data_IF_428271906835
#
_entry.id   IF_428271906835
#
_cell.length_a   1.000
_cell.length_b   1.000
_cell.length_c   1.000
_cell.angle_alpha   90.00
_cell.angle_beta   90.00
_cell.angle_gamma   90.00
#
_symmetry.space_group_name_H-M   'P 1'
#
loop_
_entity.id
_entity.type
_entity.pdbx_description
1 polymer ?
#
# COMPACT_ATOMS: atom_id res chain seq x y z
N UNK A 1 10.01 -18.25 1.92
CA UNK A 1 8.91 -17.38 1.98
C UNK A 1 9.48 -16.54 3.27
N UNK A 2 9.65 -15.04 3.14
CA UNK A 2 10.24 -14.34 3.64
C UNK A 2 8.96 -14.54 5.93
N UNK A 3 10.07 -14.57 6.70
CA UNK A 3 9.15 -15.48 7.99
C UNK A 3 8.95 -13.62 8.91
N UNK A 4 7.67 -13.18 8.80
CA UNK A 4 6.53 -11.91 9.04
C UNK A 4 7.44 -11.65 10.44
N UNK A 5 7.17 -12.73 11.08
CA UNK A 5 7.36 -12.18 12.98
C UNK A 5 8.94 -12.14 13.21
N UNK A 6 9.81 -12.08 12.33
CA UNK A 6 11.38 -11.55 11.95
C UNK A 6 11.75 -10.16 11.82
N UNK A 7 10.81 -9.69 11.04
CA UNK A 7 10.63 -8.42 10.30
C UNK A 7 10.76 -7.02 11.42
N UNK A 8 10.83 -6.08 11.33
CA UNK A 8 10.72 -4.81 12.07
C UNK A 8 9.43 -4.51 12.14
N UNK A 9 8.38 -4.77 11.30
CA UNK A 9 6.96 -4.64 11.10
C UNK A 9 6.07 -5.37 12.13
N UNK A 10 6.64 -6.43 12.59
CA UNK A 10 6.59 -7.44 14.15
C UNK A 10 6.67 -6.84 15.17
N UNK A 11 7.43 -5.36 15.02
CA UNK A 11 7.77 -4.79 16.65
C UNK A 11 6.59 -3.45 16.29
N UNK A 12 6.23 -3.16 17.55
CA UNK A 12 5.20 -1.98 17.75
C UNK A 12 5.84 -0.83 17.59
N UNK A 13 6.64 -0.43 18.15
CA UNK A 13 7.41 0.41 17.95
C UNK A 13 8.04 1.10 16.58
N UNK A 14 8.67 0.11 15.89
CA UNK A 14 9.06 0.61 14.45
C UNK A 14 7.66 1.31 13.97
N UNK A 15 6.74 0.45 13.75
CA UNK A 15 5.33 0.89 13.02
C UNK A 15 4.87 2.17 13.73
N UNK A 16 5.00 2.19 15.26
CA UNK A 16 4.56 3.63 15.44
C UNK A 16 5.27 5.04 15.21
N UNK A 17 6.68 4.74 15.33
CA UNK A 17 7.68 5.69 14.71
C UNK A 17 7.50 6.00 13.14
N UNK A 18 7.19 4.86 12.39
CA UNK A 18 6.78 5.24 10.95
C UNK A 18 5.55 5.87 10.56
N UNK A 19 4.25 5.70 11.23
CA UNK A 19 3.02 6.15 11.08
C UNK A 19 3.11 7.80 11.58
N UNK A 20 4.02 8.23 12.59
CA UNK A 20 4.17 9.43 13.14
C UNK A 20 4.70 10.48 12.13
N UNK A 21 5.34 9.92 11.32
CA UNK A 21 6.28 10.83 9.90
C UNK A 21 5.75 10.09 8.55
N UNK A 22 4.87 9.60 8.24
CA UNK A 22 4.32 9.09 7.29
C UNK A 22 3.81 10.32 5.78
N UNK A 23 3.35 10.91 6.46
CA UNK A 23 3.41 12.38 5.66
C UNK A 23 4.44 13.19 5.17
N UNK A 24 5.58 12.72 5.87
CA UNK A 24 7.12 13.21 5.51
C UNK A 24 7.88 12.50 4.84
N UNK A 25 7.49 11.20 4.92
CA UNK A 25 8.38 10.42 4.38
C UNK A 25 7.47 9.52 3.08
N UNK A 26 6.52 10.11 2.99
CA UNK A 26 5.63 9.42 1.39
C UNK A 26 5.52 10.86 0.62
N UNK A 27 5.85 10.75 -0.38
CA UNK A 27 6.01 12.16 -1.21
C UNK A 27 4.61 11.74 -1.67
N UNK A 28 4.08 13.44 -1.42
CA UNK A 28 2.79 13.50 -2.07
C UNK A 28 1.74 12.57 -1.69
N UNK A 29 1.73 12.11 -0.34
CA UNK A 29 0.88 10.96 -0.20
C UNK A 29 -0.64 11.71 -0.21
N UNK A 30 -0.99 13.01 0.25
CA UNK A 30 -2.47 13.45 0.13
C UNK A 30 -3.19 13.79 -0.99
N UNK A 31 -2.00 13.09 -1.97
CA UNK A 31 -2.10 13.47 -3.76
C UNK A 31 -2.86 12.25 -3.95
N UNK A 32 -1.79 11.44 -3.68
CA UNK A 32 -2.05 10.05 -4.25
C UNK A 32 -3.58 9.26 -3.60
N UNK A 33 -4.12 9.67 -2.30
CA UNK A 33 -4.91 9.63 -1.57
C UNK A 33 -5.97 9.99 -2.49
N UNK A 34 -5.87 11.62 -3.34
CA UNK A 34 -6.66 11.75 -4.04
C UNK A 34 -7.31 11.40 -5.06
N UNK A 35 -6.24 10.86 -5.73
CA UNK A 35 -6.28 9.98 -6.97
C UNK A 35 -7.20 8.86 -6.65
N UNK A 36 -6.90 8.17 -6.04
CA UNK A 36 -7.47 6.82 -5.12
C UNK A 36 -9.19 7.17 -5.01
N UNK A 37 -9.00 8.16 -4.37
CA UNK A 37 -10.61 8.90 -3.80
C UNK A 37 -11.70 9.10 -5.45
N UNK A 38 -10.55 9.46 -6.64
CA UNK A 38 -11.51 9.93 -7.62
C UNK A 38 -11.01 8.76 -8.71
N UNK A 39 -10.78 7.95 -8.16
CA UNK A 39 -10.86 6.05 -8.99
C UNK A 39 -11.71 5.16 -8.60
N UNK A 40 -11.82 5.38 -7.08
CA UNK A 40 -13.05 4.68 -6.50
C UNK A 40 -14.06 5.41 -6.50
N UNK A 41 -14.61 6.87 -6.58
CA UNK A 41 -15.87 7.25 -6.96
C UNK A 41 -16.36 7.35 -8.71
N UNK A 42 -15.17 6.93 -9.46
CA UNK A 42 -15.47 6.74 -11.03
C UNK A 42 -16.01 5.28 -11.28
N UNK A 43 -15.72 4.40 -10.52
CA UNK A 43 -15.65 2.80 -10.93
C UNK A 43 -16.38 1.93 -9.94
N UNK A 44 -16.36 2.65 -8.79
CA UNK A 44 -17.48 2.05 -7.56
C UNK A 44 -18.68 2.52 -7.53
N UNK A 45 -19.22 3.42 -7.76
CA UNK A 45 -20.14 4.42 -7.99
C UNK A 45 -21.45 3.87 -9.24
N UNK A 46 -21.28 2.82 -10.02
CA UNK A 46 -22.00 2.22 -10.61
C UNK A 46 -22.00 0.55 -10.46
N UNK A 47 -21.17 0.22 -9.40
CA UNK A 47 -21.76 -1.15 -8.69
C UNK A 47 -22.35 -1.31 -7.60
N UNK A 48 -23.33 -2.43 -7.82
CA UNK A 48 -24.10 -2.63 -6.49
C UNK A 48 -23.53 -3.22 -5.60
N UNK A 49 -21.79 -3.70 -5.48
CA UNK A 49 -21.06 -4.04 -4.48
C UNK A 49 -20.07 -3.39 -4.11
N UNK A 50 -19.70 -3.52 -3.07
CA UNK A 50 -19.26 -2.14 -1.89
C UNK A 50 -17.84 -2.94 -1.16
N UNK A 51 -18.01 -4.51 -1.54
CA UNK A 51 -16.74 -5.05 -0.63
C UNK A 51 -15.13 -4.72 -0.89
N UNK A 52 -14.78 -4.32 0.19
CA UNK A 52 -13.28 -3.79 -0.40
C UNK A 52 -12.62 -5.12 0.67
N UNK A 53 -10.84 -5.30 0.14
CA UNK A 53 -10.03 -5.52 0.87
C UNK A 53 -8.71 -4.40 0.96
N UNK A 54 -8.41 -3.87 2.09
CA UNK A 54 -7.28 -3.49 2.77
C UNK A 54 -6.12 -4.40 2.91
N UNK A 55 -4.79 -4.72 2.15
CA UNK A 55 -4.00 -6.04 2.01
C UNK A 55 -3.17 -4.91 2.47
N UNK A 56 -2.68 -5.19 3.79
CA UNK A 56 -1.21 -4.63 4.73
C UNK A 56 -1.81 -3.35 5.33
N UNK A 57 -2.92 -3.20 5.86
CA UNK A 57 -3.94 -2.09 6.24
C UNK A 57 -3.47 -0.87 7.09
N UNK A 58 -2.51 -2.09 7.97
CA UNK A 58 -1.53 -0.42 8.98
C UNK A 58 -2.40 -0.48 9.55
N UNK A 59 -2.42 1.33 10.49
CA UNK A 59 -3.36 1.73 11.11
C UNK A 59 -4.53 2.15 10.78
N UNK A 60 -4.65 1.64 9.53
CA UNK A 60 -6.61 1.73 8.62
C UNK A 60 -6.44 3.06 7.98
N UNK A 61 -5.50 4.07 8.12
CA UNK A 61 -5.62 5.57 7.36
C UNK A 61 -6.31 5.32 5.67
N UNK A 62 -5.39 4.30 5.05
CA UNK A 62 -6.12 4.26 3.83
C UNK A 62 -7.53 3.86 3.47
N UNK A 63 -8.11 2.68 4.42
CA UNK A 63 -9.08 2.23 4.83
C UNK A 63 -10.12 4.09 5.47
N UNK A 64 -10.07 4.63 6.28
CA UNK A 64 -10.26 5.97 6.65
C UNK A 64 -10.64 6.92 5.62
N UNK A 65 -9.66 7.02 4.63
CA UNK A 65 -9.75 7.80 3.43
C UNK A 65 -10.87 7.37 2.55
N UNK A 66 -10.96 5.86 2.09
CA UNK A 66 -11.96 5.68 1.28
C UNK A 66 -13.03 5.44 1.94
N UNK A 67 -13.81 5.69 3.29
CA UNK A 67 -14.78 5.51 4.24
C UNK A 67 -15.09 6.87 3.69
N UNK A 68 -14.14 8.21 3.81
CA UNK A 68 -14.76 9.36 3.45
C UNK A 68 -15.54 9.62 2.17
N UNK A 69 -14.96 9.18 0.86
CA UNK A 69 -15.73 9.14 -0.14
C UNK A 69 -16.93 8.44 -0.38
N UNK A 70 -17.04 7.37 0.63
CA UNK A 70 -18.55 6.26 0.66
C UNK A 70 -18.36 5.78 2.04
N UNK A 71 -19.50 6.00 3.13
CA UNK A 71 -18.75 5.31 4.21
C UNK A 71 -20.10 4.35 4.20
N UNK A 72 -20.41 3.81 3.19
CA UNK A 72 -21.24 2.68 3.25
C UNK A 72 -20.19 1.47 3.00
N UNK A 73 -19.12 1.53 2.59
CA UNK A 73 -18.17 0.69 2.27
C UNK A 73 -18.27 -0.71 3.33
N UNK A 74 -18.49 -1.91 2.92
CA UNK A 74 -17.84 -2.97 3.45
C UNK A 74 -16.77 -3.32 3.46
N UNK A 75 -15.97 -2.96 4.53
CA UNK A 75 -13.95 -3.22 4.56
C UNK A 75 -13.99 -4.35 5.46
N UNK A 76 -12.70 -5.23 5.04
CA UNK A 76 -11.98 -6.22 5.49
C UNK A 76 -10.77 -5.70 5.39
N UNK A 77 -10.38 -6.00 6.54
CA UNK A 77 -8.49 -5.30 6.46
C UNK A 77 -7.97 -6.09 7.58
N UNK A 78 -6.83 -6.57 6.14
CA UNK A 78 -5.74 -7.51 6.56
C UNK A 78 -4.41 -6.85 7.06
N UNK A 79 -3.83 -7.31 8.10
CA UNK A 79 -2.21 -7.22 8.04
C UNK A 79 -1.97 -8.08 9.00
N UNK A 80 -0.52 -8.54 9.12
CA UNK A 80 0.35 -9.55 10.01
C UNK A 80 0.66 -9.06 11.47
N UNK A 81 0.51 -7.64 11.91
CA UNK A 81 0.66 -7.10 13.10
C UNK A 81 -0.83 -6.89 13.86
N UNK A 82 -0.37 -7.35 14.88
CA UNK A 82 -1.67 -7.19 15.96
C UNK A 82 -2.04 -5.84 16.22
N UNK A 83 -0.64 -4.86 16.46
CA UNK A 83 -0.84 -3.79 17.21
C UNK A 83 -1.50 -2.35 15.91
N UNK A 84 -0.74 -2.81 14.89
CA UNK A 84 -1.25 -2.32 13.46
C UNK A 84 -3.23 -2.45 13.98
N UNK A 85 -3.53 -3.55 13.31
CA UNK A 85 -4.84 -4.35 13.62
C UNK A 85 -5.83 -3.41 15.01
N UNK A 86 -5.07 -3.40 16.91
CA UNK A 86 -5.30 -2.42 17.29
C UNK A 86 -5.80 -1.24 16.87
N UNK A 87 -4.75 -0.45 16.50
CA UNK A 87 -4.55 1.23 15.79
C UNK A 87 -5.66 1.17 15.13
N UNK A 88 -6.06 0.28 13.76
CA UNK A 88 -7.11 0.39 12.79
C UNK A 88 -8.43 0.78 13.65
N UNK A 89 -8.41 -0.63 14.60
CA UNK A 89 -9.77 -0.61 15.43
C UNK A 89 -10.26 0.77 16.04
N UNK A 90 -9.19 1.16 16.49
CA UNK A 90 -9.18 3.08 17.15
C UNK A 90 -9.25 3.75 16.42
N UNK A 91 -8.47 4.13 15.28
CA UNK A 91 -9.04 4.78 14.19
C UNK A 91 -9.88 4.72 13.49
N UNK A 92 -10.91 3.54 13.48
CA UNK A 92 -12.02 3.07 12.20
C UNK A 92 -13.46 3.30 13.27
N UNK A 93 -13.30 3.09 14.40
CA UNK A 93 -14.69 2.64 15.24
C UNK A 93 -15.34 3.59 15.40
N UNK A 94 -15.32 4.85 15.19
CA UNK A 94 -16.24 5.75 14.43
C UNK A 94 -16.93 5.92 13.13
N UNK A 95 -16.78 4.66 12.47
CA UNK A 95 -17.28 5.04 11.04
C UNK A 95 -18.09 3.30 11.34
N UNK A 96 -17.72 2.67 12.53
CA UNK A 96 -18.90 1.32 12.14
C UNK A 96 -17.77 0.34 12.52
N UNK A 97 -18.45 -0.90 12.62
CA UNK A 97 -17.80 -2.09 12.70
C UNK A 97 -17.18 -2.69 11.14
N UNK A 98 -16.18 -2.97 11.26
CA UNK A 98 -15.34 -3.97 9.88
C UNK A 98 -14.68 -5.44 10.38
N UNK A 99 -14.58 -5.99 9.49
CA UNK A 99 -13.56 -7.74 9.44
C UNK A 99 -12.45 -7.39 9.29
N UNK A 100 -11.49 -7.48 10.59
CA UNK A 100 -9.80 -7.35 10.65
C UNK A 100 -9.38 -8.52 10.62
N UNK A 101 -8.82 -9.26 10.20
CA UNK A 101 -8.12 -10.13 9.58
C UNK A 101 -6.67 -9.99 10.05
N UNK A 102 -5.71 -10.73 11.17
CA UNK A 102 -4.81 -11.45 11.50
C UNK A 102 -4.07 -12.37 10.51
N UNK A 103 -3.10 -11.77 9.52
CA UNK A 103 -2.37 -12.59 8.58
C UNK A 103 -1.11 -11.60 7.83
N UNK A 104 -0.47 -12.09 8.05
CA UNK A 104 0.89 -11.67 6.93
C UNK A 104 0.59 -11.98 5.47
N UNK A 105 1.32 -11.46 4.33
CA UNK A 105 0.91 -11.75 3.20
C UNK A 105 1.44 -13.28 3.17
N UNK A 106 2.61 -13.71 3.51
CA UNK A 106 2.87 -15.26 3.28
C UNK A 106 1.54 -16.37 3.85
N UNK A 107 1.06 -15.94 5.09
CA UNK A 107 -0.36 -16.61 5.60
C UNK A 107 -1.41 -16.76 4.69
N UNK A 108 -1.34 -15.24 3.96
CA UNK A 108 -2.84 -15.24 3.05
C UNK A 108 -2.03 -16.35 1.72
N UNK A 109 -0.76 -16.18 1.17
CA UNK A 109 -0.56 -17.07 0.11
C UNK A 109 -0.66 -18.97 0.40
N UNK A 110 -0.39 -19.07 1.67
CA UNK A 110 -0.49 -20.40 2.36
C UNK A 110 -1.77 -21.33 2.42
N UNK A 111 -2.86 -20.37 3.33
CA UNK A 111 -3.85 -20.56 4.14
C UNK A 111 -5.37 -19.73 3.44
N UNK A 112 -5.97 -20.59 3.08
CA UNK A 112 -7.30 -19.91 2.94
C UNK A 112 -8.08 -18.88 4.04
N UNK A 113 -7.56 -17.77 4.35
CA UNK A 113 -7.72 -16.87 5.00
C UNK A 113 -9.19 -16.03 4.64
N UNK A 114 -9.61 -15.75 4.01
CA UNK A 114 -10.25 -15.00 2.63
C UNK A 114 -10.71 -15.51 2.12
N UNK A 115 -12.64 -16.15 2.05
CA UNK A 115 -13.60 -16.80 1.86
C UNK A 115 -14.43 -15.69 0.66
N UNK A 116 -14.34 -14.67 0.57
CA UNK A 116 -15.03 -13.74 0.24
C UNK A 116 -14.81 -12.90 -1.09
N UNK A 117 -15.64 -12.83 -2.17
CA UNK A 117 -14.89 -11.77 -3.19
C UNK A 117 -15.48 -10.29 -3.01
N UNK A 118 -14.54 -9.73 -3.72
CA UNK A 118 -13.99 -8.13 -3.58
C UNK A 118 -14.08 -7.09 -4.69
N UNK A 119 -14.95 -6.27 -4.74
CA UNK A 119 -15.04 -5.44 -5.60
C UNK A 119 -14.10 -4.66 -5.47
N UNK A 120 -13.49 -4.25 -5.41
CA UNK A 120 -11.93 -3.68 -4.66
C UNK A 120 -11.05 -4.20 -3.89
N UNK A 121 -9.84 -4.46 -4.00
CA UNK A 121 -8.43 -5.01 -3.57
C UNK A 121 -7.55 -3.43 -3.20
N UNK A 122 -7.30 -2.78 -2.16
CA UNK A 122 -6.51 -1.81 -2.15
C UNK A 122 -5.05 -2.13 -1.42
N UNK A 123 -3.81 -2.06 -1.20
CA UNK A 123 -3.13 -1.71 -0.78
C UNK A 123 -2.09 -0.34 -0.67
N UNK A 124 -1.30 0.03 0.31
CA UNK A 124 -0.59 1.14 0.58
C UNK A 124 0.53 0.59 0.99
N UNK A 125 1.87 0.79 0.40
CA UNK A 125 3.37 1.12 0.94
C UNK A 125 3.73 -0.36 1.80
N UNK A 126 3.08 -1.37 1.12
CA UNK A 126 3.34 -2.85 1.86
C UNK A 126 4.21 -4.22 1.09
N UNK A 127 3.05 -3.87 0.22
CA UNK A 127 3.78 -5.17 -1.39
C UNK A 127 5.61 -4.85 -1.81
N UNK A 128 5.82 -3.64 -1.26
CA UNK A 128 6.94 -3.87 -1.88
C UNK A 128 8.09 -4.34 -0.34
N UNK A 129 8.11 -4.82 0.44
CA UNK A 129 8.39 -5.95 1.07
C UNK A 129 8.61 -7.66 0.76
N UNK A 130 7.70 -7.69 -0.29
CA UNK A 130 7.90 -8.97 -1.02
C UNK A 130 9.01 -9.35 -1.98
N UNK A 131 9.54 -10.28 -1.78
CA UNK A 131 9.99 -10.62 -2.96
C UNK A 131 9.10 -10.55 -4.55
N UNK A 132 10.06 -10.42 -5.49
CA UNK A 132 9.26 -10.50 -6.79
C UNK A 132 8.74 -11.73 -7.30
N UNK A 133 9.05 -12.94 -6.75
CA UNK A 133 8.16 -14.09 -6.58
C UNK A 133 7.31 -14.22 -6.01
N UNK A 134 7.39 -13.65 -4.59
CA UNK A 134 5.89 -13.70 -3.86
C UNK A 134 5.04 -12.76 -4.20
N UNK A 135 5.38 -11.94 -5.04
CA UNK A 135 4.25 -10.48 -5.82
C UNK A 135 3.49 -11.12 -7.12
N UNK A 136 4.53 -11.94 -7.46
CA UNK A 136 3.31 -12.64 -9.00
C UNK A 136 2.50 -13.53 -8.04
N UNK A 137 2.38 -14.46 -6.87
CA UNK A 137 1.82 -15.56 -6.17
C UNK A 137 0.91 -14.19 -5.40
N UNK A 138 0.93 -12.97 -5.04
CA UNK A 138 0.18 -12.47 -3.68
C UNK A 138 -0.78 -11.71 -5.30
N UNK A 139 -0.11 -11.05 -6.48
CA UNK A 139 -1.21 -10.82 -7.19
C UNK A 139 -1.99 -11.76 -8.39
N UNK A 140 -1.60 -13.06 -7.91
CA UNK A 140 -2.51 -14.22 -8.63
C UNK A 140 -3.35 -14.35 -7.70
N UNK A 141 -3.10 -14.06 -6.35
CA UNK A 141 -4.38 -14.55 -5.12
C UNK A 141 -5.05 -13.16 -4.78
N UNK A 142 -4.90 -11.84 -5.46
CA UNK A 142 -5.82 -11.03 -5.66
C UNK A 142 -6.70 -11.09 -6.54
N UNK A 143 -6.37 -11.16 -8.00
CA UNK A 143 -6.81 -11.40 -8.87
C UNK A 143 -7.84 -12.87 -8.94
N UNK A 144 -7.44 -13.95 -7.74
CA UNK A 144 -8.56 -14.63 -7.77
C UNK A 144 -9.55 -14.06 -6.36
N UNK A 145 -9.20 -13.51 -5.59
CA UNK A 145 -10.04 -12.86 -4.65
C UNK A 145 -10.82 -11.39 -5.70
N UNK A 146 -10.41 -11.01 -6.80
CA UNK A 146 -11.61 -10.00 -6.61
C UNK A 146 -12.91 -10.79 -7.48
N UNK A 147 -13.95 -9.56 -7.73
CA UNK A 147 -15.31 -10.13 -8.32
C UNK A 147 -14.86 -9.58 -10.11
N UNK A 148 -15.40 -10.29 -10.89
CA UNK A 148 -15.34 -9.96 -11.80
C UNK A 148 -15.91 -8.57 -12.61
N UNK A 149 -15.10 -7.61 -13.37
CA UNK A 149 -14.88 -6.65 -13.10
C UNK A 149 -14.50 -5.40 -12.32
N UNK A 150 -13.91 -5.96 -10.92
CA UNK A 150 -13.10 -5.92 -9.93
C UNK A 150 -11.65 -5.12 -10.17
N UNK A 151 -11.36 -4.28 -9.12
CA UNK A 151 -9.93 -3.62 -9.63
C UNK A 151 -9.35 -4.13 -8.14
N UNK A 152 -7.95 -4.26 -8.44
CA UNK A 152 -6.47 -3.87 -7.65
C UNK A 152 -5.86 -2.34 -7.42
N UNK A 153 -5.55 -1.52 -7.11
CA UNK A 153 -4.94 -0.84 -6.76
C UNK A 153 -3.99 -0.73 -5.74
N UNK A 154 -2.81 -0.62 -6.15
CA UNK A 154 -1.40 -0.55 -5.34
C UNK A 154 -0.43 0.86 -4.95
N UNK A 155 -0.58 1.42 -4.25
CA UNK A 155 0.13 2.66 -3.61
C UNK A 155 1.37 2.09 -2.99
N UNK A 156 2.63 2.45 -3.69
CA UNK A 156 4.13 1.73 -3.22
C UNK A 156 5.02 2.26 -3.90
N UNK A 157 6.13 2.01 -3.09
CA UNK A 157 7.66 2.49 -4.09
C UNK A 157 8.20 1.56 -5.20
N UNK A 158 8.62 1.66 -6.10
CA UNK A 158 9.12 1.10 -7.33
C UNK A 158 10.69 1.39 -7.14
N UNK A 159 11.51 0.27 -7.94
CA UNK A 159 12.59 0.39 -8.28
C UNK A 159 12.54 1.10 -9.61
N UNK A 160 14.10 2.17 -9.43
CA UNK A 160 14.17 2.88 -10.70
C UNK A 160 15.05 1.79 -11.40
N UNK A 161 14.63 2.16 -12.82
CA UNK A 161 15.12 1.02 -13.93
C UNK A 161 16.28 1.33 -14.47
N UNK A 162 17.53 2.54 -13.93
CA UNK A 162 18.86 2.76 -14.20
C UNK A 162 19.33 3.65 -13.05
N UNK A 163 20.87 3.22 -12.68
CA UNK A 163 21.56 3.79 -11.85
C UNK A 163 21.29 5.47 -11.69
N UNK A 164 21.61 5.95 -12.75
CA UNK A 164 21.11 7.85 -12.63
C UNK A 164 19.96 8.02 -12.21
N UNK A 165 18.54 7.06 -12.70
CA UNK A 165 17.31 7.74 -12.60
C UNK A 165 17.13 7.53 -10.66
N UNK A 166 18.04 6.77 -10.45
CA UNK A 166 18.46 5.91 -9.16
C UNK A 166 18.18 7.29 -7.98
N UNK A 167 19.69 7.68 -8.59
CA UNK A 167 20.44 9.07 -8.10
C UNK A 167 19.08 10.47 -8.15
N UNK A 168 18.57 10.68 -8.97
CA UNK A 168 17.67 11.40 -9.44
C UNK A 168 16.48 11.71 -8.59
N UNK A 169 15.90 10.17 -8.23
CA UNK A 169 14.65 10.39 -7.62
C UNK A 169 14.56 10.24 -6.13
N UNK A 170 16.44 9.74 -5.73
CA UNK A 170 16.49 10.18 -4.29
C UNK A 170 17.02 11.53 -4.51
N UNK A 171 17.26 11.85 -4.90
CA UNK A 171 17.62 13.50 -4.86
C UNK A 171 16.04 14.52 -4.65
N UNK A 172 14.82 14.22 -5.84
CA UNK A 172 13.13 13.97 -5.43
C UNK A 172 13.04 13.70 -4.26
N UNK A 173 13.38 13.08 -3.82
CA UNK A 173 12.50 12.57 -2.21
C UNK A 173 13.29 13.34 -1.31
N UNK A 174 14.70 13.40 -0.93
CA UNK A 174 15.16 14.29 -0.75
C UNK A 174 14.63 15.68 -0.11
N UNK A 175 14.41 16.27 -1.57
CA UNK A 175 14.17 17.59 -1.64
C UNK A 175 12.87 17.70 -0.91
N UNK A 176 11.96 17.06 -1.69
CA UNK A 176 10.19 17.16 -1.06
C UNK A 176 10.55 16.59 0.86
N UNK A 177 11.22 15.88 1.46
CA UNK A 177 11.56 15.64 2.59
C UNK A 177 11.59 16.94 3.09
N UNK A 178 12.78 17.85 2.71
CA UNK A 178 13.41 19.11 3.29
C UNK A 178 12.62 20.10 3.58
N UNK A 179 11.77 20.05 2.21
CA UNK A 179 10.99 21.30 2.23
C UNK A 179 9.47 21.22 2.83
N UNK A 180 9.36 19.94 2.90
CA UNK A 180 7.87 19.40 4.27
C UNK A 180 8.35 19.69 5.11
N UNK A 181 9.67 19.21 5.93
CA UNK A 181 10.16 19.65 7.66
C UNK A 181 10.27 21.50 7.51
N UNK A 182 10.83 22.18 6.78
CA UNK A 182 10.91 23.40 6.33
C UNK A 182 9.67 24.02 6.82
N UNK A 183 8.57 23.78 6.06
CA UNK A 183 7.11 23.88 5.75
C UNK A 183 6.48 23.87 7.26
N UNK A 184 6.52 23.01 8.09
CA UNK A 184 6.08 22.59 9.26
C UNK A 184 7.08 22.85 10.65
N UNK A 185 8.26 23.56 10.29
CA UNK A 185 9.49 24.50 11.37
C UNK A 185 9.92 23.14 11.92
N UNK A 186 10.19 21.85 10.88
CA UNK A 186 10.49 20.64 12.12
C UNK A 186 12.22 20.77 11.61
N UNK A 187 12.96 20.89 13.28
CA UNK A 187 14.10 20.56 13.39
C UNK A 187 14.86 18.92 13.92
N UNK A 188 14.30 18.05 12.79
CA UNK A 188 14.55 16.49 13.08
C UNK A 188 15.44 16.04 12.65
N UNK A 189 15.36 14.68 12.09
CA UNK A 189 16.69 13.71 11.84
C UNK A 189 16.82 14.09 10.15
N UNK A 190 18.38 14.27 9.83
CA UNK A 190 18.02 14.67 8.06
C UNK A 190 17.54 13.57 7.52
N UNK A 191 17.21 14.31 6.45
CA UNK A 191 16.59 13.27 5.09
C UNK A 191 17.57 12.46 4.71
N UNK A 192 18.66 12.54 4.43
CA UNK A 192 19.41 11.33 3.75
C UNK A 192 19.69 10.35 5.01
N UNK A 193 19.38 10.49 6.36
CA UNK A 193 19.25 9.48 7.46
C UNK A 193 18.42 8.79 7.26
N UNK A 194 17.17 8.99 6.86
CA UNK A 194 15.87 8.14 6.38
C UNK A 194 16.10 7.92 5.20
N UNK A 195 16.75 8.19 4.10
CA UNK A 195 17.01 7.71 2.88
C UNK A 195 17.63 6.66 2.90
N UNK A 196 18.69 6.29 3.31
CA UNK A 196 19.77 5.21 4.22
C UNK A 196 19.69 4.52 4.66
N UNK A 197 18.60 4.37 5.68
CA UNK A 197 17.53 3.84 7.06
C UNK A 197 16.85 2.97 5.52
N UNK A 198 16.07 3.34 4.66
CA UNK A 198 15.07 2.85 3.82
C UNK A 198 16.19 2.21 2.98
N UNK A 199 17.03 2.32 2.38
CA UNK A 199 17.89 1.44 1.03
C UNK A 199 18.53 0.29 2.12
N UNK A 200 19.04 0.86 3.38
CA UNK A 200 20.05 -0.38 4.39
C UNK A 200 18.80 -0.88 4.76
N UNK A 201 17.65 -1.07 4.98
CA UNK A 201 16.82 -1.74 5.75
C UNK A 201 16.10 -3.37 4.30
N UNK A 202 17.14 -4.12 4.45
CA UNK A 202 16.82 -5.91 3.95
C UNK A 202 15.50 -6.23 3.82
N UNK A 203 14.65 -5.78 4.31
CA UNK A 203 12.88 -6.19 4.13
C UNK A 203 12.73 -5.29 3.14
N UNK A 204 13.05 -3.93 2.56
CA UNK A 204 12.60 -3.40 1.41
C UNK A 204 13.36 -4.52 -0.09
N UNK A 205 12.33 -4.29 -0.61
CA UNK A 205 12.25 -5.46 -2.13
C UNK A 205 11.89 -4.89 -3.07
N UNK A 206 11.91 -3.51 -3.24
CA UNK A 206 10.95 -2.94 -4.18
C UNK A 206 11.20 -3.70 -5.86
N UNK A 207 10.90 -3.65 -6.90
CA UNK A 207 10.52 -4.06 -8.17
C UNK A 207 10.22 -3.14 -9.27
N UNK A 208 10.54 -3.26 -10.31
CA UNK A 208 10.62 -1.78 -11.55
C UNK A 208 9.42 -2.22 -11.18
N UNK A 209 8.86 -1.06 -11.59
CA UNK A 209 7.22 -0.53 -12.09
C UNK A 209 7.26 -1.42 -13.57
N UNK A 210 7.70 -1.36 -14.89
CA UNK A 210 7.29 -2.05 -15.86
C UNK A 210 7.47 -3.68 -15.22
N UNK A 211 8.03 -4.21 -14.47
CA UNK A 211 7.84 -5.70 -14.17
C UNK A 211 6.81 -6.03 -13.60
N UNK A 212 6.19 -5.17 -12.42
CA UNK A 212 4.89 -5.31 -11.66
C UNK A 212 3.85 -5.53 -12.86
N UNK A 213 3.80 -4.06 -13.77
CA UNK A 213 2.61 -4.17 -14.34
C UNK A 213 2.73 -5.13 -15.79
N UNK A 214 3.83 -5.76 -15.89
CA UNK A 214 3.82 -6.74 -17.02
C UNK A 214 3.38 -7.93 -16.23
N UNK A 215 3.64 -8.35 -15.07
CA UNK A 215 3.54 -9.11 -14.02
C UNK A 215 1.51 -9.56 -13.98
N UNK A 216 0.97 -8.42 -13.45
CA UNK A 216 -0.69 -8.22 -14.20
C UNK A 216 -0.68 -8.33 -15.09
N UNK A 217 -0.23 -7.79 -16.46
CA UNK A 217 -1.06 -8.45 -17.73
C UNK A 217 -0.98 -10.17 -17.80
N UNK A 218 -0.01 -11.02 -17.12
CA UNK A 218 0.47 -12.06 -17.57
C UNK A 218 -0.39 -13.02 -16.61
N UNK A 219 -0.88 -12.61 -15.57
CA UNK A 219 -1.59 -12.80 -14.88
C UNK A 219 -3.35 -13.15 -15.06
N UNK A 220 -3.55 -12.03 -15.87
CA UNK A 220 -4.73 -11.81 -16.64
C UNK A 220 -5.78 -10.26 -16.70
N UNK A 221 -5.13 -9.79 -15.41
CA UNK A 221 -5.61 -8.42 -14.85
C UNK A 221 -5.82 -7.44 -16.88
N UNK A 222 -6.65 -6.84 -16.99
CA UNK A 222 -6.82 -5.95 -17.99
C UNK A 222 -6.97 -4.74 -17.23
N UNK A 223 -6.71 -3.42 -18.29
CA UNK A 223 -6.84 -1.97 -17.97
C UNK A 223 -5.64 -1.65 -17.16
N UNK A 224 -4.39 -2.25 -17.12
CA UNK A 224 -3.22 -2.09 -16.30
C UNK A 224 -2.45 -1.42 -16.65
N UNK A 225 -2.27 -0.37 -15.70
CA UNK A 225 -1.65 0.88 -15.98
C UNK A 225 -0.70 1.35 -14.73
N UNK A 226 -0.37 2.51 -14.62
CA UNK A 226 0.32 3.21 -13.52
C UNK A 226 -0.81 4.78 -13.50
N UNK A 227 -1.44 5.20 -12.55
CA UNK A 227 -2.13 6.00 -12.31
C UNK A 227 -1.45 7.18 -12.14
N UNK A 228 -0.48 6.88 -11.61
CA UNK A 228 0.37 8.32 -10.61
C UNK A 228 1.68 7.77 -10.42
N UNK A 229 2.53 8.64 -10.87
CA UNK A 229 4.21 8.40 -10.35
C UNK A 229 4.73 9.52 -10.32
N UNK A 230 5.62 9.70 -8.76
CA UNK A 230 6.31 10.45 -8.74
C UNK A 230 7.73 10.02 -7.91
N UNK A 231 8.89 10.29 -8.64
CA UNK A 231 10.23 9.50 -8.37
C UNK A 231 9.89 7.86 -8.19
N UNK A 232 10.17 7.43 -6.87
CA UNK A 232 9.85 6.15 -6.60
C UNK A 232 8.36 6.12 -6.11
N UNK A 233 7.16 6.94 -5.73
CA UNK A 233 6.17 6.53 -5.41
C UNK A 233 5.67 6.26 -6.61
N UNK A 234 4.77 5.38 -6.39
CA UNK A 234 3.47 5.68 -7.89
C UNK A 234 2.00 4.49 -7.18
N UNK A 235 1.42 4.76 -7.89
CA UNK A 235 -0.21 4.10 -8.08
C UNK A 235 -0.18 3.29 -9.51
N UNK A 236 -0.15 2.46 -9.24
CA UNK A 236 -0.62 1.37 -10.35
C UNK A 236 -1.61 0.22 -10.04
N UNK A 237 -2.12 -0.37 -10.90
CA UNK A 237 -3.17 -1.55 -11.00
C UNK A 237 -3.81 -2.10 -11.97
N UNK A 238 -4.61 -2.60 -11.73
CA UNK A 238 -5.62 -3.21 -12.97
C UNK A 238 -6.92 -3.84 -13.03
N UNK A 239 -7.08 -4.52 -14.09
CA UNK A 239 -8.69 -4.69 -13.62
C UNK A 239 -8.85 -6.07 -13.43
N UNK A 240 -9.75 -7.31 -12.98
CA UNK A 240 -9.96 -8.64 -13.17
C UNK A 240 -10.67 -8.53 -14.74
#
# INVERSE_FOLDING_TARGET
>A
MTDFTKTNWAKAEFGRNYLEKADIYIVERRRMFGILHSFMGHFLSSSGKKQILDLGCGDGILTEELLQVDSSLTVTLLDGSDDMLAKARQRLGIFGDFRYVRASFQELLEKDVLAERYAFVVSSMAVHHLTFSEKIMLFKRIHSLLEDGGYFVNIDVVLPPTEALDQWYIKLWKDWMDDKKSSLGLDDEPSENIIKRYKDLSENKPDTLAGQLKALREIGFSEVDCFYKYGIFTIFGGKR
#
